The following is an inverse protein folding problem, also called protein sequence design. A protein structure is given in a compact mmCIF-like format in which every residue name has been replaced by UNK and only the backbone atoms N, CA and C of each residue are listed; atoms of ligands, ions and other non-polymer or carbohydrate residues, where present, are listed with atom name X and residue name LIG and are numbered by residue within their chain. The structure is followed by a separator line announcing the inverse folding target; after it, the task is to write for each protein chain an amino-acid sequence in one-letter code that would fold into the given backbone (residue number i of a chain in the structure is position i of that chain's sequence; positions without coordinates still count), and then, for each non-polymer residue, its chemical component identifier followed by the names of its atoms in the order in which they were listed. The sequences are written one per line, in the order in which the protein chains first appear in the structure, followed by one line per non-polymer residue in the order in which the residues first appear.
data_IF_744784355751
#
_entry.id   IF_744784355751
#
_cell.length_a   1.000
_cell.length_b   1.000
_cell.length_c   1.000
_cell.angle_alpha   90.00
_cell.angle_beta   90.00
_cell.angle_gamma   90.00
#
_symmetry.space_group_name_H-M   'P 1'
#
loop_
_entity.id
_entity.type
_entity.pdbx_description
1 polymer ?
#
# COMPACT_ATOMS: atom_id res chain seq x y z
N UNK A 1 6.33 29.29 11.80
CA UNK A 1 4.92 29.25 11.95
C UNK A 1 4.60 27.78 12.01
N UNK A 2 3.92 27.83 13.71
CA UNK A 2 3.23 26.61 13.50
C UNK A 2 2.30 25.83 13.00
N UNK A 3 2.03 25.26 11.78
CA UNK A 3 0.65 24.88 11.74
C UNK A 3 0.40 24.26 12.52
N UNK A 4 -1.05 24.63 12.76
CA UNK A 4 -2.18 23.96 13.39
C UNK A 4 -2.27 22.81 12.62
N UNK A 5 -1.95 22.15 12.09
CA UNK A 5 -2.49 20.54 11.56
C UNK A 5 -3.91 20.45 12.25
N UNK A 6 -4.90 20.30 12.03
CA UNK A 6 -6.45 20.27 12.24
C UNK A 6 -6.40 18.39 12.96
N UNK A 7 -7.42 18.33 13.64
CA UNK A 7 -7.57 17.01 14.27
C UNK A 7 -6.89 15.69 14.12
N UNK A 8 -6.93 15.05 14.87
CA UNK A 8 -6.16 13.19 14.13
C UNK A 8 -6.72 12.56 13.55
N UNK A 9 -8.06 12.76 13.43
CA UNK A 9 -9.07 12.48 12.13
C UNK A 9 -8.43 12.48 10.98
N UNK A 10 -8.46 14.10 10.95
CA UNK A 10 -8.08 14.94 9.40
C UNK A 10 -7.02 14.71 8.64
N UNK A 11 -6.12 14.03 9.99
CA UNK A 11 -4.56 14.26 9.59
C UNK A 11 -4.25 12.30 9.17
N UNK A 12 -5.61 11.45 9.49
CA UNK A 12 -5.37 10.46 9.38
C UNK A 12 -6.35 10.40 7.87
N UNK A 13 -7.39 11.08 7.56
CA UNK A 13 -7.72 11.27 6.63
C UNK A 13 -7.08 11.15 5.19
N UNK A 14 -6.24 12.50 5.17
CA UNK A 14 -5.21 12.72 4.74
C UNK A 14 -3.90 11.60 4.21
N UNK A 15 -3.51 11.03 4.77
CA UNK A 15 -2.85 10.17 4.60
C UNK A 15 -3.57 8.87 3.58
N UNK A 16 -4.38 8.47 4.43
CA UNK A 16 -5.39 7.96 3.91
C UNK A 16 -5.89 8.24 2.20
N UNK A 17 -6.16 9.30 2.05
CA UNK A 17 -6.60 9.86 0.50
C UNK A 17 -4.81 9.70 -0.63
N UNK A 18 -4.31 10.16 0.50
CA UNK A 18 -2.85 10.27 -0.06
C UNK A 18 -2.31 8.99 -0.40
N UNK A 19 -2.42 7.46 0.75
CA UNK A 19 -2.00 6.03 0.05
C UNK A 19 -2.63 5.76 -1.22
N UNK A 20 -4.17 6.15 -1.04
CA UNK A 20 -4.84 5.70 -2.40
C UNK A 20 -5.05 6.18 -3.87
N UNK A 21 -4.49 7.91 -3.65
CA UNK A 21 -3.55 8.50 -4.94
C UNK A 21 -2.42 7.86 -5.55
N UNK A 22 -1.80 7.54 -4.79
CA UNK A 22 -0.35 7.22 -4.69
C UNK A 22 -1.22 5.85 -5.62
N UNK A 23 -1.84 4.88 -5.08
CA UNK A 23 -1.77 3.63 -5.51
C UNK A 23 -2.44 3.83 -6.63
N UNK A 24 -3.76 4.50 -6.96
CA UNK A 24 -4.19 4.96 -9.03
C UNK A 24 -3.05 5.66 -9.62
N UNK A 25 -2.21 5.98 -9.12
CA UNK A 25 -0.99 6.60 -9.92
C UNK A 25 -0.18 5.29 -10.63
N UNK A 26 -0.12 4.23 -9.42
CA UNK A 26 0.76 3.11 -9.73
C UNK A 26 0.24 2.18 -11.37
N UNK A 27 -1.24 2.09 -10.52
CA UNK A 27 -1.76 1.78 -11.36
C UNK A 27 -2.14 2.04 -12.76
N UNK A 28 -2.42 3.29 -12.91
CA UNK A 28 -2.99 3.86 -14.12
C UNK A 28 -1.49 3.68 -15.01
N UNK A 29 -0.21 4.06 -14.65
CA UNK A 29 1.36 4.19 -15.01
C UNK A 29 1.08 2.73 -15.58
N UNK A 30 1.24 1.73 -14.85
CA UNK A 30 1.44 0.26 -14.78
C UNK A 30 0.21 -0.23 -16.50
N UNK A 31 -0.97 0.71 -16.35
CA UNK A 31 -1.89 0.05 -17.71
C UNK A 31 -1.55 0.79 -18.54
N UNK A 32 -0.83 2.13 -18.74
CA UNK A 32 -0.36 2.69 -19.74
C UNK A 32 0.93 2.28 -20.09
N UNK A 33 1.68 1.80 -19.23
CA UNK A 33 3.20 1.29 -19.89
C UNK A 33 2.70 -0.03 -20.13
N UNK A 34 1.99 -0.79 -19.89
CA UNK A 34 2.22 -2.22 -20.38
C UNK A 34 1.39 -2.13 -21.57
N UNK A 35 0.27 -0.98 -21.71
CA UNK A 35 -0.70 -1.42 -23.19
C UNK A 35 0.23 -0.43 -24.46
N UNK A 36 0.97 0.43 -23.81
CA UNK A 36 1.78 1.23 -24.97
C UNK A 36 2.84 0.77 -25.14
N UNK A 37 3.98 0.48 -24.13
CA UNK A 37 5.40 0.48 -24.63
C UNK A 37 5.54 -1.00 -24.37
N UNK A 38 4.36 -1.93 -24.49
CA UNK A 38 4.94 -3.18 -24.70
C UNK A 38 5.72 -3.68 -23.02
N UNK A 39 5.22 -3.45 -21.87
CA UNK A 39 5.39 -3.42 -20.94
C UNK A 39 5.86 -4.96 -20.68
N UNK A 40 7.14 -5.66 -20.14
CA UNK A 40 7.26 -6.91 -19.16
C UNK A 40 6.62 -7.02 -18.44
N UNK A 41 5.73 -8.47 -18.67
CA UNK A 41 4.80 -9.28 -17.60
C UNK A 41 4.87 -8.90 -16.24
N UNK A 42 6.36 -9.04 -15.22
CA UNK A 42 6.95 -8.86 -14.15
C UNK A 42 6.95 -7.05 -13.51
N UNK A 43 7.24 -5.98 -14.73
CA UNK A 43 6.62 -5.00 -14.20
C UNK A 43 5.48 -4.15 -13.86
N UNK A 44 4.77 -5.04 -14.71
CA UNK A 44 3.11 -4.99 -14.63
C UNK A 44 2.85 -5.01 -12.97
N UNK A 45 3.31 -6.91 -12.92
CA UNK A 45 2.87 -7.17 -11.41
C UNK A 45 3.26 -6.91 -10.30
N UNK A 46 4.64 -5.79 -10.68
CA UNK A 46 5.13 -4.80 -9.27
C UNK A 46 4.33 -3.69 -9.32
N UNK A 47 4.01 -3.03 -10.31
CA UNK A 47 3.00 -1.72 -10.09
C UNK A 47 1.61 -2.36 -9.67
N UNK A 48 1.46 -3.13 -9.82
CA UNK A 48 0.19 -3.65 -9.05
C UNK A 48 0.21 -4.11 -7.65
N UNK A 49 1.24 -4.90 -7.33
CA UNK A 49 1.76 -5.41 -6.17
C UNK A 49 2.35 -3.56 -5.00
N UNK A 50 2.50 -2.74 -5.68
CA UNK A 50 2.87 -1.45 -5.32
C UNK A 50 1.36 -0.86 -5.42
N UNK A 51 0.20 -0.77 -5.98
CA UNK A 51 -0.87 -0.20 -5.59
C UNK A 51 -1.74 -1.03 -4.75
N UNK A 52 -1.44 -2.17 -4.46
CA UNK A 52 -2.08 -3.59 -3.62
C UNK A 52 -1.15 -2.95 -2.26
N UNK A 53 -0.01 -2.81 -1.97
CA UNK A 53 0.34 -2.73 -0.36
C UNK A 53 -0.33 -0.78 -0.14
N UNK A 54 -0.22 0.43 -1.08
CA UNK A 54 -0.55 1.68 -0.98
C UNK A 54 -2.19 1.55 0.07
N UNK A 55 -2.92 0.50 -0.93
CA UNK A 55 -4.64 0.34 -1.09
C UNK A 55 -4.55 -0.09 1.00
N UNK A 56 -3.33 -1.34 1.46
CA UNK A 56 -3.09 -1.60 2.45
C UNK A 56 -3.05 -0.78 3.53
N UNK A 57 -2.08 -0.08 3.59
CA UNK A 57 -1.39 1.19 4.09
C UNK A 57 -2.89 2.27 4.07
N UNK A 58 -3.44 2.58 3.71
CA UNK A 58 -4.58 3.26 3.51
C UNK A 58 -5.49 3.01 4.29
N UNK A 59 -6.15 1.55 4.26
CA UNK A 59 -7.01 1.48 5.31
C UNK A 59 -6.66 1.31 6.57
N UNK A 60 -5.56 1.70 7.29
CA UNK A 60 -5.33 1.71 8.03
C UNK A 60 -4.14 2.55 9.00
N UNK A 61 -4.62 4.38 8.06
CA UNK A 61 -3.80 5.13 8.03
C UNK A 61 -3.27 5.91 9.19
N UNK A 62 -3.82 5.12 10.88
CA UNK A 62 -3.60 5.25 12.39
C UNK A 62 -2.43 4.46 12.93
N UNK A 63 -1.79 3.89 12.07
CA UNK A 63 -0.19 2.99 12.32
C UNK A 63 0.58 4.08 11.67
N UNK A 64 0.88 4.99 10.62
CA UNK A 64 1.40 5.65 10.63
C UNK A 64 2.18 6.95 11.87
N UNK A 65 0.90 6.99 12.79
CA UNK A 65 0.71 7.62 13.87
C UNK A 65 1.34 7.12 14.80
N UNK A 66 0.90 5.81 15.63
CA UNK A 66 1.30 5.31 16.53
C UNK A 66 2.50 5.00 16.68
N UNK A 67 2.93 5.03 17.70
CA UNK A 67 4.12 4.26 18.38
C UNK A 67 4.28 2.94 18.54
N UNK A 68 5.51 2.44 17.64
CA UNK A 68 5.93 0.51 17.45
C UNK A 68 5.29 -0.28 19.02
N UNK A 69 5.34 0.49 20.62
CA UNK A 69 4.71 -0.05 21.04
C UNK A 69 3.08 0.22 21.25
N UNK A 70 2.46 0.63 20.72
CA UNK A 70 1.13 0.94 20.91
C UNK A 70 0.59 -0.24 20.07
N UNK A 71 1.45 -0.48 18.97
CA UNK A 71 1.09 -1.21 17.53
C UNK A 71 1.16 -2.53 17.81
N UNK A 72 2.18 -2.86 18.76
CA UNK A 72 2.39 -3.94 19.50
C UNK A 72 1.89 -4.91 20.49
N UNK A 73 0.92 -3.74 20.95
CA UNK A 73 0.37 -3.47 22.66
C UNK A 73 -1.51 -3.93 21.57
N UNK A 74 -1.83 -3.86 20.09
CA UNK A 74 -2.73 -3.63 19.73
C UNK A 74 -3.35 -4.82 18.88
N UNK A 75 -2.04 -5.41 18.59
CA UNK A 75 -1.96 -6.81 17.57
C UNK A 75 -2.36 -7.80 18.44
N UNK A 76 -2.61 -8.06 19.60
CA UNK A 76 -3.28 -8.80 20.37
C UNK A 76 -4.63 -8.67 20.75
N UNK A 77 -5.71 -7.29 20.48
CA UNK A 77 -6.88 -7.04 20.24
C UNK A 77 -7.54 -7.20 18.71
N UNK A 78 -7.72 -7.98 18.12
CA UNK A 78 -7.80 -8.17 16.73
C UNK A 78 -9.47 -7.83 16.34
N UNK A 79 -9.56 -6.79 15.95
CA UNK A 79 -11.04 -6.63 14.78
C UNK A 79 -11.14 -6.85 13.54
N UNK A 80 -12.27 -7.44 13.07
CA UNK A 80 -12.06 -7.70 11.64
C UNK A 80 -11.56 -6.95 10.57
N UNK A 81 -11.50 -5.61 11.23
CA UNK A 81 -10.92 -4.26 10.01
C UNK A 81 -9.38 -4.55 10.12
N UNK A 82 -8.51 -5.10 11.29
CA UNK A 82 -6.93 -5.12 11.20
C UNK A 82 -7.03 -6.46 10.48
N UNK A 83 -7.16 -7.49 10.39
CA UNK A 83 -7.46 -8.65 9.52
C UNK A 83 -7.35 -8.37 8.22
N UNK A 84 -8.29 -8.08 7.86
CA UNK A 84 -8.41 -7.49 6.23
C UNK A 84 -7.15 -6.22 6.08
N UNK A 85 -7.16 -5.50 6.46
CA UNK A 85 -5.68 -4.72 6.03
C UNK A 85 -4.37 -5.61 6.08
N UNK A 86 -4.30 -6.55 6.80
CA UNK A 86 -3.28 -7.63 7.59
C UNK A 86 -2.89 -8.42 5.76
N UNK A 87 -3.99 -9.19 5.06
CA UNK A 87 -4.57 -9.73 4.00
C UNK A 87 -3.92 -8.93 2.81
N UNK A 88 -4.61 -7.84 2.75
CA UNK A 88 -4.64 -6.94 1.57
C UNK A 88 -2.65 -7.07 1.38
N UNK A 89 -2.05 -6.13 2.71
CA UNK A 89 -1.11 -5.82 2.53
C UNK A 89 0.05 -7.06 2.66
N UNK A 90 -0.27 -8.27 2.86
CA UNK A 90 0.55 -9.27 3.11
C UNK A 90 0.65 -9.96 1.18
N UNK A 91 -1.24 -9.47 0.97
CA UNK A 91 -1.13 -9.55 -0.77
C UNK A 91 0.27 -8.73 -1.62
N UNK A 92 0.07 -7.63 -1.01
CA UNK A 92 0.62 -6.86 -2.18
C UNK A 92 2.47 -7.04 -1.59
N UNK A 93 2.94 -7.67 -0.67
CA UNK A 93 4.66 -8.05 -0.52
C UNK A 93 4.33 -9.27 -1.08
N UNK A 94 3.14 -9.98 -1.45
CA UNK A 94 3.73 -11.55 -2.19
C UNK A 94 3.80 -11.24 -3.74
N UNK A 95 3.11 -10.18 -4.25
CA UNK A 95 2.97 -9.87 -5.28
C UNK A 95 4.38 -9.06 -5.53
N UNK A 96 4.88 -8.24 -4.90
CA UNK A 96 6.05 -7.79 -5.21
C UNK A 96 7.18 -9.09 -5.52
N UNK A 97 7.40 -9.93 -4.38
CA UNK A 97 8.00 -10.86 -4.08
C UNK A 97 8.15 -11.95 -5.79
N UNK A 98 6.57 -12.04 -6.04
CA UNK A 98 6.22 -12.96 -7.30
C UNK A 98 7.25 -12.29 -8.73
N UNK A 99 6.91 -10.93 -8.39
CA UNK A 99 7.64 -9.87 -9.27
C UNK A 99 9.06 -10.15 -9.32
N UNK A 100 9.41 -9.92 -8.56
CA UNK A 100 11.21 -9.84 -8.67
C UNK A 100 11.12 -11.41 -8.77
N UNK A 101 10.89 -12.84 -8.05
CA UNK A 101 10.99 -14.36 -8.93
C UNK A 101 10.73 -13.76 -10.31
N UNK A 102 9.97 -13.33 -11.23
CA UNK A 102 9.42 -13.66 -12.60
C UNK A 102 10.55 -13.24 -13.10
N UNK A 103 11.43 -11.76 -12.71
CA UNK A 103 12.52 -11.07 -13.18
C UNK A 103 13.58 -12.18 -12.99
N UNK A 104 13.63 -12.46 -12.17
CA UNK A 104 15.08 -13.53 -12.03
C UNK A 104 14.72 -14.71 -13.01
N UNK A 105 13.75 -15.06 -13.51
CA UNK A 105 13.30 -16.54 -14.45
C UNK A 105 13.31 -15.55 -15.92
N UNK A 106 13.13 -14.67 -16.37
CA UNK A 106 13.07 -14.04 -17.48
C UNK A 106 14.76 -13.66 -17.83
N UNK A 107 15.42 -12.83 -17.09
CA UNK A 107 16.51 -12.69 -17.47
C UNK A 107 17.42 -14.10 -17.27
#
# INVERSE_FOLDING_TARGET
MVFSWGNLATKQLIVGMVCHGIALAFLAYGVYAFYLQELVLPELTRCVGAAVLFVGMGLAPQLFFMSVSQIVSQAEDTTLKSTLQTYVFNLGIFLMICSLLMEWLYD
#
